data_IF_087719130354
#
_entry.id   IF_087719130354
#
_cell.length_a   1.000
_cell.length_b   1.000
_cell.length_c   1.000
_cell.angle_alpha   90.00
_cell.angle_beta   90.00
_cell.angle_gamma   90.00
#
_symmetry.space_group_name_H-M   'P 1'
#
loop_
_entity.id
_entity.type
_entity.pdbx_description
1 polymer ?
#
# COMPACT_ATOMS: atom_id res chain seq x y z
N UNK A 1 9.94 -14.12 -2.50
CA UNK A 1 11.08 -13.44 -1.94
C UNK A 1 10.28 -11.85 -1.37
N UNK A 2 11.78 -11.41 -0.46
CA UNK A 2 11.02 -10.45 0.36
C UNK A 2 11.79 -9.15 -0.28
N UNK A 3 11.21 -8.59 0.15
CA UNK A 3 11.60 -6.79 -0.41
C UNK A 3 11.78 -5.77 0.65
N UNK A 4 12.95 -4.92 0.41
CA UNK A 4 13.19 -3.86 1.17
C UNK A 4 13.74 -4.45 2.93
N UNK A 5 14.42 -5.95 2.43
CA UNK A 5 15.25 -6.33 3.92
C UNK A 5 15.84 -5.82 4.89
N UNK A 6 16.20 -6.43 6.03
CA UNK A 6 16.73 -5.75 6.99
C UNK A 6 15.97 -4.62 7.85
N UNK A 7 16.19 -3.32 7.97
CA UNK A 7 16.09 -2.58 8.66
C UNK A 7 15.23 -1.52 7.65
N UNK A 8 15.49 -1.79 6.26
CA UNK A 8 14.86 -0.60 5.33
C UNK A 8 13.31 -0.40 5.09
N UNK A 9 12.75 -1.61 5.79
CA UNK A 9 11.35 -1.18 5.56
C UNK A 9 10.25 -1.33 6.57
N UNK A 10 9.15 -0.70 7.29
CA UNK A 10 8.42 -0.95 8.20
C UNK A 10 6.56 -1.38 7.69
N UNK A 11 6.23 -2.06 8.16
CA UNK A 11 4.54 -2.18 7.83
C UNK A 11 4.03 -0.72 7.35
N UNK A 12 3.21 -0.74 6.48
CA UNK A 12 2.63 0.33 5.58
C UNK A 12 1.23 0.58 6.16
N UNK A 13 0.82 0.16 7.17
CA UNK A 13 -0.52 -0.01 8.54
C UNK A 13 -0.11 0.01 9.65
N UNK A 14 -0.34 1.29 10.26
CA UNK A 14 0.41 0.70 11.79
C UNK A 14 -0.86 1.30 12.80
N UNK A 15 -1.21 -0.03 12.53
CA UNK A 15 -2.79 0.01 13.46
C UNK A 15 -3.21 -1.61 13.47
N UNK A 16 -4.36 -1.95 14.13
CA UNK A 16 -4.85 -3.54 13.84
C UNK A 16 -4.99 -3.88 12.66
N UNK A 17 -4.73 -4.79 11.54
CA UNK A 17 -4.60 -5.55 10.31
C UNK A 17 -4.67 -6.85 10.31
N UNK A 18 -5.60 -7.05 9.12
CA UNK A 18 -5.42 -8.58 8.76
C UNK A 18 -5.67 -8.38 7.28
N UNK A 19 -4.41 -9.63 6.59
CA UNK A 19 -4.42 -9.88 5.52
C UNK A 19 -4.55 -11.46 4.94
N UNK A 20 -4.32 -11.73 4.11
CA UNK A 20 -3.57 -12.57 3.45
C UNK A 20 -3.28 -13.00 1.83
N UNK A 21 -2.51 -13.84 1.45
CA UNK A 21 -2.11 -14.01 -0.22
C UNK A 21 -3.06 -13.78 -1.33
N UNK A 22 -3.75 -12.87 -1.49
CA UNK A 22 -5.09 -13.13 -2.54
C UNK A 22 -4.54 -12.53 -4.24
N UNK A 23 -3.21 -12.20 -3.97
CA UNK A 23 -2.56 -11.75 -5.75
C UNK A 23 -2.74 -13.23 -6.88
N UNK A 24 -3.21 -12.55 -7.40
CA UNK A 24 -3.25 -12.84 -8.99
C UNK A 24 -5.49 -13.45 -9.19
N UNK A 25 -5.74 -13.41 -7.85
CA UNK A 25 -7.00 -13.21 -7.33
C UNK A 25 -7.93 -12.88 -8.59
N UNK A 26 -9.11 -13.18 -9.33
CA UNK A 26 -9.96 -12.63 -10.07
C UNK A 26 -10.34 -11.21 -9.79
N UNK A 27 -10.54 -10.25 -10.54
CA UNK A 27 -11.00 -8.99 -10.17
C UNK A 27 -12.20 -8.46 -11.16
N UNK A 28 -13.03 -7.28 -11.38
CA UNK A 28 -14.15 -7.29 -12.44
C UNK A 28 -13.34 -6.78 -13.62
N UNK A 29 -13.60 -6.69 -14.78
CA UNK A 29 -13.55 -6.39 -15.95
C UNK A 29 -12.23 -7.13 -16.78
N UNK A 30 -12.08 -8.66 -16.40
CA UNK A 30 -11.07 -9.36 -16.74
C UNK A 30 -9.96 -9.14 -15.95
N UNK A 31 -9.82 -8.41 -14.82
CA UNK A 31 -8.32 -7.81 -14.16
C UNK A 31 -8.16 -8.95 -13.22
N UNK A 32 -6.60 -9.33 -12.81
CA UNK A 32 -6.52 -10.01 -11.79
C UNK A 32 -6.10 -8.89 -10.64
N UNK A 33 -5.99 -9.36 -9.37
CA UNK A 33 -5.31 -8.53 -7.71
C UNK A 33 -4.05 -8.67 -8.18
N UNK A 34 -3.52 -7.45 -8.32
CA UNK A 34 -1.78 -7.23 -8.27
C UNK A 34 -1.42 -6.70 -6.69
N UNK A 35 -1.85 -6.95 -6.06
CA UNK A 35 -0.89 -6.18 -4.40
C UNK A 35 -1.77 -7.52 -3.46
N UNK A 36 -1.68 -6.75 -1.85
CA UNK A 36 -2.42 -7.23 -1.03
C UNK A 36 -3.46 -6.80 -0.52
N UNK A 37 -4.65 -6.64 0.04
CA UNK A 37 -5.62 -6.09 0.54
C UNK A 37 -5.07 -6.03 2.26
N UNK A 38 -4.54 -4.98 2.71
CA UNK A 38 -4.60 -5.24 4.38
C UNK A 38 -6.07 -4.32 4.68
N UNK A 39 -6.82 -5.23 5.30
CA UNK A 39 -8.15 -4.92 6.31
C UNK A 39 -7.20 -4.51 7.70
N UNK A 40 -8.35 -3.26 7.73
CA UNK A 40 -7.64 -1.95 9.02
C UNK A 40 -8.75 -1.42 9.09
N UNK A 41 -9.41 -0.78 10.79
CA UNK A 41 -10.27 0.35 10.56
C UNK A 41 -10.28 1.28 9.66
N UNK A 42 -11.02 2.37 9.57
CA UNK A 42 -11.07 3.45 8.37
C UNK A 42 -10.07 4.40 9.62
N UNK A 43 -9.25 5.56 8.85
CA UNK A 43 -8.36 6.50 9.55
C UNK A 43 -6.90 6.04 10.22
N UNK A 44 -7.41 4.20 9.85
CA UNK A 44 -5.86 3.67 10.45
C UNK A 44 -4.39 4.96 9.79
N UNK A 45 -3.55 5.03 10.72
CA UNK A 45 -2.44 5.54 9.96
C UNK A 45 -1.58 4.58 8.72
N UNK A 46 -1.51 5.15 7.72
CA UNK A 46 -0.84 4.73 6.61
C UNK A 46 0.61 5.21 6.40
N UNK A 47 1.77 4.69 6.37
CA UNK A 47 2.98 5.68 6.43
C UNK A 47 3.98 4.89 5.11
N UNK A 48 5.06 5.73 4.90
CA UNK A 48 5.94 5.49 4.05
C UNK A 48 6.52 4.16 4.14
N UNK A 49 7.25 3.06 3.76
CA UNK A 49 7.38 1.75 3.83
C UNK A 49 8.92 2.18 4.00
N UNK A 50 9.40 3.22 3.28
CA UNK A 50 11.07 3.62 3.11
C UNK A 50 11.23 5.49 2.48
N UNK A 51 12.15 5.26 2.65
CA UNK A 51 12.66 7.28 2.70
C UNK A 51 12.38 7.20 1.30
N UNK A 52 11.52 7.85 0.72
CA UNK A 52 11.48 8.11 -0.68
C UNK A 52 9.98 9.63 -0.90
N UNK A 53 9.50 9.52 -1.87
CA UNK A 53 9.02 10.89 -2.27
C UNK A 53 7.37 10.38 -2.95
N UNK A 54 6.62 10.90 -1.87
CA UNK A 54 5.48 10.72 -1.95
C UNK A 54 4.57 11.29 -2.63
N UNK A 55 3.64 11.20 -3.81
CA UNK A 55 2.60 11.71 -4.93
C UNK A 55 1.34 11.06 -4.54
N UNK A 56 0.44 11.96 -4.50
CA UNK A 56 -0.82 12.30 -4.19
C UNK A 56 -1.15 11.74 -6.25
N UNK A 57 -2.23 11.31 -5.97
CA UNK A 57 -3.14 11.11 -7.08
C UNK A 57 -4.64 10.17 -7.37
N UNK A 58 -5.28 10.51 -7.91
CA UNK A 58 -6.79 9.76 -7.76
C UNK A 58 -7.29 9.17 -8.80
N UNK A 59 -7.64 7.89 -8.78
CA UNK A 59 -8.26 7.53 -10.08
C UNK A 59 -9.26 6.28 -9.45
N UNK A 60 -10.52 5.91 -10.89
CA UNK A 60 -11.49 5.51 -10.93
C UNK A 60 -11.37 4.15 -9.78
N UNK A 61 -10.32 3.27 -9.76
CA UNK A 61 -10.35 2.04 -8.98
C UNK A 61 -9.79 1.98 -7.95
N UNK A 62 -8.72 3.35 -7.67
CA UNK A 62 -8.07 3.01 -5.98
C UNK A 62 -8.42 4.19 -5.94
N UNK A 63 -9.23 5.24 -6.39
CA UNK A 63 -9.82 6.24 -5.21
C UNK A 63 -8.55 7.20 -5.28
N UNK A 64 -8.29 7.07 -3.82
CA UNK A 64 -7.60 8.41 -3.30
C UNK A 64 -6.01 7.68 -3.41
N UNK A 65 -4.54 7.77 -4.04
CA UNK A 65 -3.61 7.04 -4.01
C UNK A 65 -2.45 7.78 -3.66
N UNK A 66 -1.49 7.01 -3.49
CA UNK A 66 -0.41 7.77 -3.66
C UNK A 66 0.33 6.53 -4.22
N UNK A 67 1.92 7.26 -4.52
CA UNK A 67 3.25 6.49 -5.92
C UNK A 67 4.18 7.17 -4.44
N UNK A 68 4.38 6.34 -3.96
CA UNK A 68 5.68 6.14 -3.38
C UNK A 68 6.46 6.01 -4.24
N UNK A 69 7.62 6.84 -4.36
CA UNK A 69 9.16 6.74 -5.65
C UNK A 69 10.01 6.37 -4.09
N UNK A 70 10.32 5.28 -4.00
CA UNK A 70 11.38 4.38 -2.91
C UNK A 70 12.77 5.03 -3.37
N UNK A 71 13.40 5.78 -2.14
CA UNK A 71 15.39 5.76 -2.40
C UNK A 71 15.68 4.24 -2.65
N UNK A 72 15.06 2.84 -2.36
CA UNK A 72 14.88 1.85 -2.69
C UNK A 72 15.43 1.34 -4.29
N UNK A 73 14.73 2.37 -4.96
CA UNK A 73 14.55 2.07 -6.28
C UNK A 73 13.90 1.45 -6.59
N UNK A 74 12.33 0.90 -5.41
CA UNK A 74 11.59 0.84 -5.71
C UNK A 74 10.57 1.72 -5.97
N UNK A 75 8.90 1.79 -6.40
CA UNK A 75 7.76 1.81 -6.41
C UNK A 75 6.49 1.40 -5.59
N UNK A 76 5.99 1.95 -4.41
CA UNK A 76 4.69 1.44 -3.74
C UNK A 76 3.75 2.06 -4.00
N UNK A 77 2.59 1.28 -4.17
CA UNK A 77 1.24 1.68 -4.49
C UNK A 77 0.31 1.51 -3.34
N UNK A 78 -0.25 2.58 -2.97
CA UNK A 78 -1.02 2.54 -1.68
C UNK A 78 -2.76 3.06 -2.30
N UNK A 79 -3.49 2.72 -2.15
CA UNK A 79 -4.84 2.62 -2.45
C UNK A 79 -5.73 2.89 -1.71
N UNK A 80 -6.88 3.16 -1.90
CA UNK A 80 -8.66 3.64 -1.29
C UNK A 80 -8.45 4.47 0.42
N UNK A 81 -7.24 5.28 -0.16
CA UNK A 81 -6.89 5.90 0.95
C UNK A 81 -7.75 6.90 1.59
N UNK A 82 -8.31 7.31 2.32
CA UNK A 82 -9.20 8.08 2.87
C UNK A 82 -9.37 9.85 2.76
N UNK A 83 -7.41 9.81 2.96
CA UNK A 83 -6.77 10.82 3.03
C UNK A 83 -5.98 11.07 2.99
N UNK A 84 -4.77 12.00 2.35
CA UNK A 84 -3.64 11.94 2.53
C UNK A 84 -3.25 13.37 3.74
N UNK A 85 -1.69 12.63 3.89
CA UNK A 85 -1.21 13.34 5.33
C UNK A 85 0.20 14.11 4.41
N UNK A 86 1.51 13.66 4.61
CA UNK A 86 2.65 14.35 4.59
C UNK A 86 2.49 13.65 3.26
N UNK A 87 3.24 14.54 2.59
CA UNK A 87 3.44 14.92 0.92
C UNK A 87 5.00 15.08 0.51
N UNK A 88 5.32 14.59 -0.28
CA UNK A 88 6.85 15.01 -1.13
C UNK A 88 7.49 14.07 -0.55
N UNK A 89 9.26 14.77 -0.46
CA UNK A 89 9.82 13.80 0.52
C UNK A 89 10.03 13.46 1.81
N UNK A 90 9.93 12.50 2.16
CA UNK A 90 9.33 11.27 3.51
C UNK A 90 10.36 10.63 4.05
N UNK A 91 11.16 10.55 5.28
CA UNK A 91 11.07 9.33 5.81
C UNK A 91 10.33 7.90 5.94
N UNK A 92 11.02 7.15 5.88
CA UNK A 92 10.31 5.65 6.80
C UNK A 92 9.59 5.84 7.63
N UNK A 93 8.55 5.55 7.56
CA UNK A 93 6.87 5.91 8.86
C UNK A 93 6.50 6.99 8.94
N UNK A 94 6.76 8.34 7.99
CA UNK A 94 6.00 9.01 8.32
C UNK A 94 4.27 8.51 7.77
N UNK A 95 3.98 9.41 8.24
CA UNK A 95 2.02 9.02 8.11
C UNK A 95 1.76 9.97 6.17
N UNK A 96 1.38 9.07 5.29
CA UNK A 96 1.20 9.76 4.22
C UNK A 96 0.11 9.79 3.97
N UNK A 97 -0.57 8.94 5.29
CA UNK A 97 -2.30 8.97 4.65
C UNK A 97 -3.00 7.99 5.68
N UNK A 98 -4.50 8.02 5.27
CA UNK A 98 -5.23 7.20 6.15
C UNK A 98 -6.13 6.40 5.24
N UNK A 99 -6.55 5.12 6.16
CA UNK A 99 -7.05 3.85 5.87
C UNK A 99 -8.43 4.21 5.11
N UNK A 100 -8.93 4.03 4.44
CA UNK A 100 -10.19 4.58 3.92
C UNK A 100 -11.15 3.23 3.14
N UNK A 101 -12.38 3.65 1.77
CA UNK A 101 -12.70 2.60 1.30
C UNK A 101 -12.89 3.57 0.03
N UNK A 102 -11.97 4.60 -0.47
CA UNK A 102 -11.93 5.28 -1.60
C UNK A 102 -12.43 4.38 -3.14
N UNK A 103 -12.42 4.87 -4.04
CA UNK A 103 -12.65 3.96 -5.09
C UNK A 103 -13.59 2.89 -5.41
N UNK A 104 -13.16 1.97 -5.55
CA UNK A 104 -14.04 0.55 -6.06
C UNK A 104 -13.66 0.18 -5.33
N UNK A 105 -13.61 0.37 -4.11
CA UNK A 105 -13.35 -0.44 -2.48
C UNK A 105 -14.82 0.42 -1.73
N UNK A 106 -15.05 1.34 -2.41
CA UNK A 106 -16.87 1.90 -1.94
C UNK A 106 -17.80 1.22 -1.80
N UNK A 107 -18.12 1.47 -0.19
CA UNK A 107 -19.15 0.82 0.36
C UNK A 107 -18.63 -1.19 1.10
N UNK A 108 -17.33 -0.97 0.83
CA UNK A 108 -16.87 -2.18 1.20
C UNK A 108 -16.08 -2.44 2.90
N UNK A 109 -15.48 -3.31 3.53
CA UNK A 109 -14.54 -3.15 4.20
C UNK A 109 -13.52 -2.02 3.95
N UNK A 110 -13.40 -0.73 5.07
CA UNK A 110 -12.03 -0.56 4.69
C UNK A 110 -10.86 -1.27 4.58
N UNK A 111 -9.77 -0.79 4.11
CA UNK A 111 -8.51 -1.48 3.67
C UNK A 111 -7.57 -0.50 2.82
N UNK A 112 -6.62 -1.10 3.06
CA UNK A 112 -5.28 -0.43 2.16
C UNK A 112 -4.83 -1.57 1.26
N UNK A 113 -5.35 -1.35 0.05
CA UNK A 113 -4.81 -1.56 -1.32
C UNK A 113 -3.13 -1.51 -1.40
N UNK A 114 -2.15 -2.70 -1.61
CA UNK A 114 -0.84 -1.96 -1.30
C UNK A 114 -0.29 -2.79 -2.56
N UNK A 115 0.75 -2.16 -3.33
CA UNK A 115 1.46 -3.25 -4.17
C UNK A 115 2.71 -2.69 -4.02
N UNK A 116 3.79 -3.64 -4.57
CA UNK A 116 5.27 -3.10 -4.61
C UNK A 116 5.72 -3.56 -6.17
N UNK A 117 6.17 -2.40 -6.88
CA UNK A 117 6.58 -2.18 -8.08
C UNK A 117 8.09 -2.40 -8.06
N UNK A 118 9.04 -3.64 -7.97
CA UNK A 118 9.82 -3.61 -7.83
C UNK A 118 10.98 -2.84 -9.25
N UNK A 119 11.99 -2.04 -9.16
CA UNK A 119 12.07 -1.05 -10.10
C UNK A 119 11.88 0.32 -10.80
N UNK A 120 10.39 0.13 -10.48
CA UNK A 120 9.59 1.12 -10.91
C UNK A 120 8.54 0.10 -12.22
N UNK A 121 9.03 -1.28 -12.71
CA UNK A 121 8.38 -1.83 -13.27
C UNK A 121 7.35 -2.57 -13.00
N UNK A 122 7.09 -3.70 -13.61
CA UNK A 122 5.45 -4.45 -12.89
C UNK A 122 5.01 -4.73 -11.18
N UNK A 123 4.44 -5.11 -11.10
CA UNK A 123 3.98 -5.09 -9.66
C UNK A 123 4.14 -6.80 -9.22
N UNK A 124 4.73 -7.22 -8.12
CA UNK A 124 5.20 -8.50 -7.94
C UNK A 124 3.79 -8.85 -6.67
N UNK A 125 4.11 -9.92 -6.34
CA UNK A 125 3.43 -10.23 -5.10
C UNK A 125 4.11 -10.03 -4.25
N UNK A 126 3.28 -8.83 -3.22
CA UNK A 126 4.08 -8.21 -2.00
C UNK A 126 3.52 -9.57 -1.18
N UNK A 127 3.13 -10.28 -0.51
CA UNK A 127 2.41 -11.02 0.39
C UNK A 127 3.50 -11.43 1.51
N UNK A 128 4.44 -11.67 0.69
CA UNK A 128 5.32 -12.39 1.65
C UNK A 128 6.85 -11.28 2.27
N UNK A 129 6.52 -9.94 1.76
CA UNK A 129 6.70 -8.79 2.42
C UNK A 129 6.24 -8.07 3.40
N UNK A 130 5.22 -8.29 3.08
CA UNK A 130 3.97 -7.28 3.84
C UNK A 130 4.29 -8.06 5.46
N UNK A 131 3.87 -9.74 5.08
CA UNK A 131 4.01 -10.64 6.23
C UNK A 131 5.22 -10.76 7.12
N UNK A 132 6.08 -10.20 6.80
CA UNK A 132 7.82 -10.47 7.16
C UNK A 132 7.73 -8.68 7.98
N UNK A 133 6.94 -7.78 7.69
CA UNK A 133 7.10 -6.85 8.60
C UNK A 133 5.61 -6.45 8.95
N UNK A 134 4.98 -6.99 9.02
CA UNK A 134 3.08 -6.46 9.20
C UNK A 134 2.58 -7.76 10.53
N UNK A 135 3.17 -8.75 10.45
CA UNK A 135 3.09 -9.78 11.44
C UNK A 135 3.21 -9.36 13.07
N UNK A 136 2.03 -9.70 13.89
CA UNK A 136 2.64 -9.20 15.20
C UNK A 136 3.82 -10.06 15.97
#
# INVERSE_FOLDING_TARGET
>A
MVYGVGDAWVCPVQGPRAFADTWGQPRSGGRVHQGVDIISPRNTDVVAVVDGVAQAKTNELGGNVIWLTGADGNRYYYAHLDNWATLGPVVKGTVIGHVGDTGNARFSTPHLHFEIHPGGGPAVNPYATVAAFCLP
#
